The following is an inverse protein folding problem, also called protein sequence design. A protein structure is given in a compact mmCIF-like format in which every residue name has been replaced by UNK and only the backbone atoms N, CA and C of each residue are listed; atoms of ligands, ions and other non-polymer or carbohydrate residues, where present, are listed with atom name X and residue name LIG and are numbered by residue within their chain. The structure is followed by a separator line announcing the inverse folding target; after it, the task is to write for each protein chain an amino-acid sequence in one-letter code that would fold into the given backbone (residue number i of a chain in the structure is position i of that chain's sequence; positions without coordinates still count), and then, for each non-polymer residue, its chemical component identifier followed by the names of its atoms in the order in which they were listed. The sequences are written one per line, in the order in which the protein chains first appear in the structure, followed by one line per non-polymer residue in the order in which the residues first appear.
data_IF_685005090950
#
_entry.id   IF_685005090950
#
_cell.length_a   1.000
_cell.length_b   1.000
_cell.length_c   1.000
_cell.angle_alpha   90.00
_cell.angle_beta   90.00
_cell.angle_gamma   90.00
#
_symmetry.space_group_name_H-M   'P 1'
#
loop_
_entity.id
_entity.type
_entity.pdbx_description
1 polymer ?
#
# COMPACT_ATOMS: atom_id res chain seq x y z
N UNK A 1 -12.35 -27.71 1.03
CA UNK A 1 -12.17 -26.38 0.64
C UNK A 1 -10.93 -26.04 -0.10
N UNK A 2 -10.68 -25.41 -1.24
CA UNK A 2 -9.14 -25.16 -1.10
C UNK A 2 -8.98 -23.81 -0.55
N UNK A 3 -7.77 -23.63 0.20
CA UNK A 3 -7.69 -22.58 0.93
C UNK A 3 -6.74 -21.71 -0.23
N UNK A 4 -7.72 -20.06 0.05
CA UNK A 4 -7.62 -18.95 -0.72
C UNK A 4 -6.56 -17.95 0.09
N UNK A 5 -6.08 -17.12 -0.27
CA UNK A 5 -5.27 -16.00 -0.46
C UNK A 5 -5.77 -14.94 -0.86
N UNK A 6 -6.10 -13.53 -0.19
CA UNK A 6 -6.27 -12.35 -0.74
C UNK A 6 -5.04 -11.67 -1.12
N UNK A 7 -4.79 -10.84 -2.14
CA UNK A 7 -3.63 -10.18 -2.53
C UNK A 7 -4.03 -8.64 -2.63
N UNK A 8 -3.04 -7.96 -2.72
CA UNK A 8 -3.79 -6.43 -3.23
C UNK A 8 -2.15 -6.57 -4.47
N UNK A 9 -2.37 -6.03 -5.82
CA UNK A 9 -1.23 -5.36 -6.44
C UNK A 9 -1.86 -4.48 -6.81
N UNK A 10 -0.78 -3.67 -6.60
CA UNK A 10 -1.30 -1.85 -6.76
C UNK A 10 0.19 -1.35 -7.86
N UNK A 11 0.04 -0.93 -8.90
CA UNK A 11 0.69 -0.94 -9.94
C UNK A 11 0.68 0.73 -10.83
N UNK A 12 1.69 1.07 -10.65
CA UNK A 12 1.96 2.13 -11.56
C UNK A 12 2.20 2.72 -13.30
N UNK A 13 1.52 2.82 -13.94
CA UNK A 13 1.97 3.07 -15.48
C UNK A 13 2.71 4.57 -16.05
N UNK A 14 3.06 4.38 -16.88
CA UNK A 14 3.53 5.70 -17.38
C UNK A 14 2.08 6.53 -17.93
N UNK A 15 2.27 7.82 -17.62
CA UNK A 15 0.99 8.29 -18.04
C UNK A 15 0.77 8.69 -19.31
N UNK A 16 1.33 8.60 -20.00
CA UNK A 16 1.22 8.51 -21.78
C UNK A 16 0.49 6.84 -22.00
N UNK A 17 0.55 5.98 -21.24
CA UNK A 17 -0.35 4.64 -21.44
C UNK A 17 -1.70 4.70 -21.69
N UNK A 18 -2.08 4.17 -22.86
CA UNK A 18 -3.44 4.25 -22.80
C UNK A 18 -3.78 3.00 -21.92
N UNK A 19 -5.21 3.02 -21.31
CA UNK A 19 -6.05 2.34 -20.49
C UNK A 19 -6.37 0.85 -20.70
N UNK A 20 -6.89 0.82 -22.11
CA UNK A 20 -6.81 -0.69 -22.68
C UNK A 20 -6.06 -1.33 -22.67
N UNK A 21 -4.63 -0.83 -23.25
CA UNK A 21 -3.22 -1.49 -22.85
C UNK A 21 -3.08 -1.86 -21.52
N UNK A 22 -2.76 -0.87 -20.35
CA UNK A 22 -3.09 -1.41 -18.90
C UNK A 22 -3.85 -2.02 -18.47
N UNK A 23 -5.04 -2.89 -18.97
CA UNK A 23 -6.07 -3.40 -18.29
C UNK A 23 -5.55 -4.83 -19.42
N UNK A 24 -5.52 -5.01 -20.39
CA UNK A 24 -5.24 -6.32 -20.97
C UNK A 24 -3.52 -6.42 -20.51
N UNK A 25 -2.82 -5.65 -20.02
CA UNK A 25 -1.56 -6.51 -19.44
C UNK A 25 -1.44 -6.75 -17.85
N UNK A 26 -2.89 -6.51 -17.26
CA UNK A 26 -3.19 -6.60 -15.76
C UNK A 26 -4.11 -7.93 -15.97
N UNK A 27 -4.97 -7.80 -16.89
CA UNK A 27 -5.52 -9.63 -17.08
C UNK A 27 -4.96 -10.47 -17.51
N UNK A 28 -3.90 -10.04 -18.60
CA UNK A 28 -2.56 -11.15 -18.76
C UNK A 28 -1.47 -11.66 -17.64
N UNK A 29 -1.55 -10.69 -16.63
CA UNK A 29 -1.19 -11.40 -15.50
C UNK A 29 -1.83 -11.99 -14.71
N UNK A 30 -3.32 -11.69 -14.22
CA UNK A 30 -4.53 -12.49 -13.59
C UNK A 30 -4.71 -13.73 -14.27
N UNK A 31 -5.20 -13.71 -15.55
CA UNK A 31 -4.84 -15.31 -16.34
C UNK A 31 -3.63 -16.21 -15.84
N UNK A 32 -2.29 -15.47 -16.16
CA UNK A 32 -1.34 -16.32 -15.36
C UNK A 32 -1.14 -16.94 -14.38
N UNK A 33 -1.18 -16.08 -13.42
CA UNK A 33 -1.27 -16.40 -11.84
C UNK A 33 -2.90 -17.33 -11.66
N UNK A 34 -3.74 -16.87 -12.56
CA UNK A 34 -5.33 -17.87 -12.02
C UNK A 34 -5.71 -17.10 -10.87
N UNK A 35 -6.14 -16.18 -11.05
CA UNK A 35 -7.00 -15.22 -9.99
C UNK A 35 -8.21 -15.34 -10.07
N UNK A 36 -9.06 -15.52 -9.02
CA UNK A 36 -10.30 -15.46 -8.77
C UNK A 36 -10.43 -14.20 -8.05
N UNK A 37 -12.10 -13.98 -8.76
CA UNK A 37 -12.70 -12.61 -7.51
C UNK A 37 -11.92 -11.25 -7.62
N UNK A 38 -11.30 -10.72 -8.60
CA UNK A 38 -11.06 -9.75 -9.44
C UNK A 38 -12.02 -8.67 -9.47
N UNK A 39 -11.28 -7.87 -8.57
CA UNK A 39 -11.77 -6.06 -8.73
C UNK A 39 -10.81 -5.46 -8.72
N UNK A 40 -10.79 -4.47 -10.47
CA UNK A 40 -9.77 -3.61 -10.73
C UNK A 40 -10.17 -2.13 -10.07
N UNK A 41 -9.51 -0.91 -9.72
CA UNK A 41 -9.86 -0.55 -9.17
C UNK A 41 -8.89 0.51 -10.43
N UNK A 42 -9.05 1.58 -10.82
CA UNK A 42 -8.37 2.78 -11.97
C UNK A 42 -8.44 4.02 -10.86
N UNK A 43 -7.43 4.39 -10.30
CA UNK A 43 -7.39 5.82 -9.23
C UNK A 43 -6.95 6.78 -10.42
N UNK A 44 -6.92 6.57 -11.48
CA UNK A 44 -6.01 7.60 -12.81
C UNK A 44 -5.08 8.29 -12.40
N UNK A 45 -4.62 9.31 -13.41
CA UNK A 45 -3.21 9.75 -13.68
C UNK A 45 -3.21 10.90 -11.62
N UNK A 46 -1.91 10.85 -11.40
CA UNK A 46 -2.12 11.21 -10.28
C UNK A 46 0.09 11.86 -10.31
N UNK A 47 0.30 12.91 -9.65
CA UNK A 47 1.51 13.53 -9.72
C UNK A 47 2.01 12.39 -8.55
N UNK A 48 3.36 11.88 -8.48
CA UNK A 48 4.00 11.46 -7.71
C UNK A 48 4.89 12.14 -6.89
N UNK A 49 5.07 11.55 -5.80
CA UNK A 49 6.40 11.88 -4.72
C UNK A 49 7.83 12.35 -5.01
N UNK A 50 8.10 11.74 -6.27
CA UNK A 50 9.35 11.39 -6.89
C UNK A 50 9.13 11.48 -8.07
N UNK A 51 10.30 11.19 -9.05
CA UNK A 51 9.71 11.06 -10.20
C UNK A 51 10.83 9.61 -10.27
N UNK A 52 9.94 8.77 -11.27
CA UNK A 52 10.21 7.28 -11.69
C UNK A 52 10.57 7.13 -12.73
N UNK A 53 11.19 6.78 -13.93
CA UNK A 53 12.08 6.72 -15.64
C UNK A 53 11.44 8.19 -15.74
N UNK A 54 12.27 9.17 -14.93
CA UNK A 54 12.25 10.36 -15.19
C UNK A 54 10.50 10.98 -15.45
N UNK A 55 9.65 10.30 -14.93
CA UNK A 55 8.14 11.08 -15.27
C UNK A 55 8.00 11.63 -13.62
N UNK A 56 7.10 12.50 -13.73
CA UNK A 56 6.52 12.57 -12.38
C UNK A 56 4.90 12.40 -12.12
N UNK A 57 4.38 12.10 -13.47
CA UNK A 57 3.45 11.51 -12.92
C UNK A 57 3.14 10.55 -13.39
N UNK A 58 2.17 9.52 -12.71
CA UNK A 58 2.09 7.74 -13.10
C UNK A 58 0.40 7.59 -12.37
N UNK A 59 0.06 7.37 -14.27
CA UNK A 59 -1.52 6.27 -14.16
C UNK A 59 -1.54 5.03 -12.69
N UNK A 60 -2.25 5.52 -11.64
CA UNK A 60 -2.21 4.06 -10.72
C UNK A 60 -3.20 3.38 -10.79
N UNK A 61 -3.13 2.10 -10.89
CA UNK A 61 -4.36 1.13 -10.92
C UNK A 61 -4.00 -0.17 -9.30
N UNK A 62 -5.33 -0.50 -8.79
CA UNK A 62 -4.97 -0.72 -7.47
C UNK A 62 -6.20 -2.34 -7.97
N UNK A 63 -5.48 -4.03 -8.00
CA UNK A 63 -5.98 -4.72 -8.14
C UNK A 63 -6.01 -5.93 -6.88
N UNK A 64 -7.44 -6.03 -6.41
CA UNK A 64 -7.84 -6.84 -5.71
C UNK A 64 -8.41 -8.34 -6.27
N UNK A 65 -7.73 -9.30 -5.69
CA UNK A 65 -7.92 -10.59 -6.17
C UNK A 65 -7.75 -11.78 -4.88
N UNK A 66 -8.19 -12.56 -5.22
CA UNK A 66 -8.22 -13.92 -4.24
C UNK A 66 -7.18 -15.54 -5.13
N UNK A 67 -6.44 -15.68 -4.69
CA UNK A 67 -5.52 -16.76 -5.48
C UNK A 67 -5.69 -17.93 -4.45
N UNK A 68 -5.41 -19.33 -5.21
CA UNK A 68 -5.36 -20.88 -4.13
C UNK A 68 -3.80 -20.39 -4.03
N UNK A 69 -3.52 -21.39 -2.97
CA UNK A 69 -2.68 -21.50 -1.63
C UNK A 69 -1.01 -22.18 -3.14
N UNK A 70 -1.82 -23.20 -4.07
CA UNK A 70 -1.34 -23.48 -5.01
C UNK A 70 0.02 -23.13 -5.63
N UNK A 71 -0.59 -22.13 -6.67
CA UNK A 71 -1.14 -20.84 -6.98
C UNK A 71 0.25 -19.67 -6.63
N UNK A 72 -0.17 -19.82 -5.48
CA UNK A 72 1.03 -18.27 -4.51
C UNK A 72 2.41 -19.05 -5.19
N UNK A 73 3.20 -20.08 -5.37
CA UNK A 73 4.50 -19.95 -6.36
C UNK A 73 4.69 -19.03 -7.45
N UNK A 74 3.43 -18.57 -8.24
CA UNK A 74 3.46 -17.81 -9.66
C UNK A 74 3.51 -16.49 -9.08
N UNK A 75 3.69 -15.52 -7.70
CA UNK A 75 3.80 -14.63 -7.60
C UNK A 75 5.39 -13.97 -7.86
N UNK A 76 5.99 -15.39 -8.02
CA UNK A 76 7.32 -15.39 -6.93
C UNK A 76 8.00 -13.91 -8.26
N UNK A 77 8.42 -12.91 -7.77
CA UNK A 77 9.36 -11.45 -8.75
C UNK A 77 10.05 -11.85 -9.69
N UNK A 78 10.63 -13.05 -9.92
CA UNK A 78 11.65 -13.76 -10.63
C UNK A 78 10.47 -13.94 -11.98
N UNK A 79 9.12 -14.95 -11.92
CA UNK A 79 8.59 -15.43 -12.66
C UNK A 79 7.66 -14.14 -13.09
N UNK A 80 7.40 -13.28 -12.99
CA UNK A 80 6.39 -12.34 -14.02
C UNK A 80 7.45 -11.11 -14.02
N UNK A 81 7.41 -10.83 -15.37
CA UNK A 81 8.03 -10.31 -16.52
C UNK A 81 7.27 -8.53 -16.35
N UNK A 82 6.73 -8.08 -15.32
CA UNK A 82 5.91 -6.49 -15.21
C UNK A 82 7.46 -5.35 -15.50
N UNK A 83 8.47 -6.17 -14.93
CA UNK A 83 10.05 -5.29 -14.92
C UNK A 83 10.21 -5.27 -16.50
N UNK A 84 9.86 -5.94 -17.16
CA UNK A 84 10.80 -6.05 -18.78
C UNK A 84 9.74 -4.90 -19.45
N UNK A 85 8.46 -4.35 -19.04
CA UNK A 85 7.78 -3.42 -20.35
C UNK A 85 7.98 -2.24 -19.66
N UNK A 86 8.33 -1.55 -20.58
CA UNK A 86 8.66 0.07 -20.18
C UNK A 86 7.36 0.94 -19.94
N UNK A 87 6.62 0.37 -19.94
CA UNK A 87 5.17 1.04 -19.45
C UNK A 87 4.86 1.13 -18.36
N UNK A 88 5.33 -0.34 -17.36
CA UNK A 88 5.22 -0.80 -15.88
C UNK A 88 6.44 0.64 -15.24
N UNK A 89 5.64 1.30 -14.59
CA UNK A 89 7.04 1.75 -13.90
C UNK A 89 7.37 1.61 -12.68
N UNK A 90 6.09 0.62 -11.88
CA UNK A 90 6.60 0.41 -10.67
C UNK A 90 5.31 -0.65 -10.49
N UNK A 91 5.89 -2.01 -9.64
CA UNK A 91 4.38 -2.35 -8.95
C UNK A 91 4.93 -2.91 -7.55
N UNK A 92 3.62 -3.00 -7.01
CA UNK A 92 3.65 -3.57 -5.30
C UNK A 92 2.33 -4.95 -4.99
N UNK A 93 3.16 -6.23 -4.96
CA UNK A 93 2.04 -7.35 -4.32
C UNK A 93 2.19 -7.56 -3.25
N UNK A 94 0.76 -7.14 -2.19
CA UNK A 94 0.82 -7.52 -0.57
C UNK A 94 -0.15 -8.64 -0.58
N UNK A 95 0.26 -9.49 0.20
CA UNK A 95 -0.94 -10.23 0.60
C UNK A 95 -2.01 -9.90 1.98
N UNK A 96 -3.06 -9.71 1.87
CA UNK A 96 -3.62 -9.17 2.42
C UNK A 96 -4.90 -10.21 3.65
N UNK A 97 -4.80 -11.07 3.27
CA UNK A 97 -4.87 -12.62 4.37
C UNK A 97 -5.67 -12.17 5.24
N UNK A 98 -4.46 -12.11 6.19
CA UNK A 98 -4.48 -12.03 7.48
C UNK A 98 -5.07 -10.60 8.33
N UNK A 99 -4.98 -9.81 7.09
CA UNK A 99 -6.10 -8.33 7.91
C UNK A 99 -7.49 -8.35 7.47
N UNK A 100 -7.95 -9.04 6.44
CA UNK A 100 -9.17 -9.65 6.12
C UNK A 100 -9.44 -10.69 7.14
N UNK A 101 -9.12 -11.36 7.71
CA UNK A 101 -9.02 -12.64 8.79
C UNK A 101 -9.74 -11.78 10.01
N UNK A 102 -8.69 -10.37 10.26
CA UNK A 102 -8.64 -9.92 11.64
C UNK A 102 -9.81 -8.94 11.36
N UNK A 103 -9.96 -8.18 10.43
CA UNK A 103 -11.54 -7.23 10.38
C UNK A 103 -12.70 -8.14 10.55
N UNK A 104 -12.17 -9.02 10.09
CA UNK A 104 -13.84 -10.14 10.29
C UNK A 104 -14.08 -10.18 11.68
N UNK A 105 -13.14 -10.63 12.16
CA UNK A 105 -13.07 -11.24 13.64
C UNK A 105 -13.63 -9.87 14.26
N UNK A 106 -13.04 -8.73 14.27
CA UNK A 106 -13.67 -7.75 14.89
C UNK A 106 -15.26 -6.94 14.61
N UNK A 107 -15.73 -7.26 13.53
CA UNK A 107 -17.15 -6.99 13.36
C UNK A 107 -18.09 -7.72 14.02
N UNK A 108 -17.42 -9.18 14.30
CA UNK A 108 -18.56 -9.90 15.19
C UNK A 108 -18.23 -9.63 16.52
N UNK A 109 -17.16 -8.76 17.12
CA UNK A 109 -17.06 -8.42 18.82
C UNK A 109 -17.98 -7.34 19.00
N UNK A 110 -18.33 -6.35 18.47
CA UNK A 110 -18.84 -5.35 18.40
C UNK A 110 -18.58 -4.35 19.72
N UNK A 111 -17.31 -3.51 19.69
CA UNK A 111 -17.17 -2.34 19.99
C UNK A 111 -15.76 -1.95 20.09
N UNK A 112 -15.41 -0.46 20.22
CA UNK A 112 -16.20 0.80 20.14
C UNK A 112 -15.51 1.36 18.66
N UNK A 113 -16.33 2.22 17.85
CA UNK A 113 -16.31 3.33 17.16
C UNK A 113 -15.13 3.41 16.64
N UNK A 114 -14.59 3.02 15.09
CA UNK A 114 -13.31 2.65 14.94
C UNK A 114 -13.24 4.55 14.77
N UNK A 115 -12.71 4.97 15.42
CA UNK A 115 -12.04 6.76 15.23
C UNK A 115 -11.44 6.84 13.70
N UNK A 116 -11.88 7.30 12.63
CA UNK A 116 -11.80 7.47 11.14
C UNK A 116 -10.50 8.02 11.37
N UNK A 117 -9.47 7.67 10.67
CA UNK A 117 -7.80 7.85 10.16
C UNK A 117 -7.87 9.11 9.83
N UNK A 118 -9.04 9.94 9.26
CA UNK A 118 -9.33 11.14 8.83
C UNK A 118 -9.45 11.96 10.24
N UNK A 119 -10.09 11.97 11.55
CA UNK A 119 -10.39 12.45 12.57
C UNK A 119 -8.80 13.04 13.32
N UNK A 120 -7.89 12.29 13.11
CA UNK A 120 -6.53 12.95 13.33
C UNK A 120 -5.43 13.45 12.43
N UNK A 121 -5.94 14.29 11.31
CA UNK A 121 -5.62 14.68 10.68
C UNK A 121 -5.24 16.33 11.06
N UNK A 122 -5.88 16.63 12.36
CA UNK A 122 -6.41 17.85 12.94
C UNK A 122 -5.53 18.70 14.16
N UNK A 123 -4.68 17.78 14.44
CA UNK A 123 -3.60 18.21 15.45
C UNK A 123 -2.16 17.48 15.84
N UNK A 124 -0.97 18.19 16.03
CA UNK A 124 0.42 17.57 16.61
C UNK A 124 0.20 16.65 18.14
N UNK A 125 0.40 15.44 17.71
CA UNK A 125 0.53 14.25 19.15
C UNK A 125 1.28 14.93 20.12
N UNK A 126 0.19 15.19 20.85
CA UNK A 126 0.98 16.82 22.23
C UNK A 126 1.46 15.20 23.42
N UNK A 127 1.02 14.55 23.48
CA UNK A 127 0.97 13.18 24.57
C UNK A 127 2.16 11.93 23.87
N UNK A 128 2.61 11.37 24.80
CA UNK A 128 3.61 10.31 24.58
C UNK A 128 2.69 9.02 24.13
N UNK A 129 2.01 8.60 24.65
CA UNK A 129 1.08 7.65 24.36
C UNK A 129 1.31 6.91 23.10
N UNK A 130 1.18 5.38 22.52
CA UNK A 130 1.72 5.05 21.16
C UNK A 130 0.06 5.53 20.23
N UNK A 131 0.21 6.17 19.67
CA UNK A 131 -0.57 6.48 18.72
C UNK A 131 -1.72 5.30 17.96
N UNK A 132 -0.73 4.15 17.39
CA UNK A 132 -1.13 3.08 16.80
C UNK A 132 -2.42 2.30 17.83
N UNK A 133 -1.67 2.44 19.30
CA UNK A 133 -2.60 1.78 20.37
C UNK A 133 -3.72 2.77 21.04
N UNK A 134 -3.54 4.47 20.68
CA UNK A 134 -4.40 4.78 20.97
C UNK A 134 -5.34 4.81 19.56
N UNK A 135 -5.07 4.51 18.62
CA UNK A 135 -5.64 4.79 17.61
C UNK A 135 -6.94 3.26 17.32
N UNK A 136 -6.46 1.98 17.94
CA UNK A 136 -6.86 0.73 17.85
C UNK A 136 -6.47 0.11 16.54
N UNK A 137 -5.34 0.89 15.98
CA UNK A 137 -4.80 0.62 14.38
C UNK A 137 -4.07 -0.93 14.61
N UNK A 138 -4.57 -2.23 14.29
CA UNK A 138 -4.07 -3.12 13.98
C UNK A 138 -2.97 -3.16 13.14
N UNK A 139 -3.79 -2.88 11.67
CA UNK A 139 -2.82 -2.63 10.68
C UNK A 139 -3.09 -1.30 10.11
N UNK A 140 -1.57 -0.41 9.46
CA UNK A 140 -1.43 0.71 8.50
C UNK A 140 -1.28 0.51 7.51
N UNK A 141 -2.38 0.80 7.04
CA UNK A 141 -2.59 1.09 5.78
C UNK A 141 -1.29 2.05 4.96
N UNK A 142 -0.75 1.84 3.69
CA UNK A 142 0.88 2.43 2.80
C UNK A 142 -0.21 3.04 2.20
N UNK A 143 -1.18 3.12 1.64
CA UNK A 143 -1.80 4.50 0.69
C UNK A 143 -2.17 5.23 1.46
N UNK A 144 -2.21 5.72 2.97
CA UNK A 144 -2.92 7.22 3.51
C UNK A 144 -1.24 7.91 3.44
N UNK A 145 -1.28 8.45 2.64
CA UNK A 145 0.35 9.29 3.22
C UNK A 145 0.14 10.42 4.62
N UNK A 146 -1.07 10.85 4.26
CA UNK A 146 -1.23 12.03 5.31
C UNK A 146 -0.79 11.34 6.77
N UNK A 147 -1.18 10.24 6.72
CA UNK A 147 -1.32 9.70 8.52
C UNK A 147 -0.10 8.90 8.41
N UNK A 148 0.52 8.84 6.93
CA UNK A 148 1.96 8.09 8.00
C UNK A 148 3.46 9.50 7.48
N UNK A 149 3.07 10.50 7.16
CA UNK A 149 4.00 11.91 7.65
C UNK A 149 3.78 12.04 8.20
N UNK A 150 3.41 11.76 9.42
CA UNK A 150 3.35 12.17 11.11
C UNK A 150 4.71 11.70 11.59
N UNK A 151 4.67 10.04 11.12
CA UNK A 151 5.80 9.38 11.45
C UNK A 151 7.11 9.94 11.02
N UNK A 152 7.15 10.65 10.02
CA UNK A 152 8.86 11.13 9.21
C UNK A 152 8.75 12.79 9.53
N UNK A 153 10.21 12.75 9.67
CA UNK A 153 10.88 14.31 9.64
C UNK A 153 10.31 14.98 8.68
N UNK A 154 10.42 16.62 9.27
CA UNK A 154 10.50 17.35 7.49
C UNK A 154 11.60 16.87 6.63
N UNK A 155 12.68 16.12 7.06
CA UNK A 155 13.54 15.48 5.84
C UNK A 155 13.13 14.41 5.10
N UNK A 156 11.90 13.67 5.43
CA UNK A 156 11.23 12.40 4.94
C UNK A 156 12.26 11.24 6.09
N UNK A 157 12.81 11.78 7.20
CA UNK A 157 13.32 10.34 8.35
C UNK A 157 12.43 9.72 8.71
N UNK A 158 12.38 8.65 8.73
CA UNK A 158 11.32 7.73 9.77
C UNK A 158 11.99 8.18 10.74
N UNK A 159 10.92 8.22 11.97
CA UNK A 159 11.17 8.54 13.44
C UNK A 159 11.72 7.77 13.94
N UNK A 160 12.41 7.16 15.18
CA UNK A 160 12.37 6.44 15.71
C UNK A 160 11.65 6.27 17.28
N UNK A 161 11.52 5.12 17.36
CA UNK A 161 10.64 4.99 18.85
C UNK A 161 9.88 5.32 19.66
N UNK A 162 11.42 6.00 20.48
CA UNK A 162 11.26 7.08 21.27
C UNK A 162 10.77 8.26 21.09
N UNK A 163 10.74 8.78 19.82
CA UNK A 163 10.08 9.95 19.14
C UNK A 163 8.64 10.15 19.32
N UNK A 164 8.06 8.87 18.83
CA UNK A 164 6.60 8.41 18.63
C UNK A 164 5.53 8.02 19.50
N UNK A 165 7.19 7.57 20.86
CA UNK A 165 6.05 7.05 21.71
C UNK A 165 5.24 5.46 21.49
N UNK A 166 5.86 4.84 20.10
CA UNK A 166 5.80 3.77 19.59
C UNK A 166 5.89 2.04 19.89
N UNK A 167 5.16 1.16 20.36
CA UNK A 167 5.93 -0.01 20.82
C UNK A 167 6.50 -0.39 19.21
N UNK A 168 7.34 -1.79 19.54
CA UNK A 168 8.15 -2.01 18.86
C UNK A 168 7.37 -2.60 17.63
N UNK A 169 6.27 -3.60 18.50
CA UNK A 169 5.47 -4.55 16.85
C UNK A 169 4.51 -3.33 16.04
N UNK A 170 4.09 -2.16 16.22
CA UNK A 170 3.66 -1.29 15.84
C UNK A 170 5.16 -0.57 15.12
N UNK A 171 5.88 0.15 15.24
CA UNK A 171 7.11 1.14 14.65
C UNK A 171 7.12 0.06 13.37
N UNK A 172 7.14 -1.09 13.63
CA UNK A 172 7.71 -2.39 12.72
C UNK A 172 7.00 -2.23 11.41
N UNK A 173 5.99 -2.28 11.79
CA UNK A 173 4.31 -2.08 10.90
C UNK A 173 4.67 -0.49 10.06
N UNK A 174 4.72 0.45 10.99
CA UNK A 174 4.54 1.78 10.18
C UNK A 174 5.65 2.17 9.36
N UNK A 175 6.86 1.50 9.71
CA UNK A 175 8.52 1.62 9.30
C UNK A 175 7.86 0.82 7.83
N UNK A 176 7.16 -0.43 7.78
CA UNK A 176 7.30 -1.09 6.48
C UNK A 176 5.96 -0.26 5.61
N UNK A 177 5.03 0.52 6.23
CA UNK A 177 3.62 0.71 5.53
C UNK A 177 4.41 1.99 4.55
N UNK A 178 5.58 2.73 5.61
CA UNK A 178 6.14 3.97 4.86
C UNK A 178 7.15 3.37 3.80
N UNK A 179 7.89 2.54 3.96
CA UNK A 179 8.71 1.86 2.68
C UNK A 179 7.60 1.40 1.62
N UNK A 180 6.33 0.75 1.97
CA UNK A 180 5.75 0.45 0.64
C UNK A 180 5.11 1.85 0.48
N UNK A 181 4.42 2.45 0.73
CA UNK A 181 4.38 4.05 0.22
C UNK A 181 5.22 4.83 -0.35
N UNK A 182 6.15 4.96 -0.36
CA UNK A 182 7.21 5.11 -0.76
C UNK A 182 7.98 4.46 -2.11
N UNK A 183 8.14 3.25 -2.21
CA UNK A 183 8.14 2.23 -3.12
C UNK A 183 7.04 2.94 -4.25
N UNK A 184 5.87 3.10 -3.87
CA UNK A 184 5.02 3.72 -4.78
C UNK A 184 4.74 4.70 -5.14
N UNK A 185 5.96 5.42 -5.01
CA UNK A 185 5.74 6.99 -4.80
C UNK A 185 4.81 7.95 -3.98
N UNK A 186 3.78 7.39 -3.31
CA UNK A 186 2.71 8.06 -2.25
C UNK A 186 3.67 8.62 -1.45
N UNK A 187 5.00 8.90 -1.30
CA UNK A 187 5.91 9.78 0.09
C UNK A 187 7.75 9.77 -0.61
N UNK A 188 7.96 10.64 -0.14
CA UNK A 188 9.22 11.44 -0.77
C UNK A 188 10.25 10.72 0.26
N UNK A 189 11.70 10.36 -0.23
CA UNK A 189 12.71 9.45 0.32
C UNK A 189 13.17 10.75 0.97
N UNK A 190 13.28 12.35 0.50
CA UNK A 190 13.30 13.09 1.01
C UNK A 190 13.18 14.70 0.71
N UNK A 191 13.14 15.47 1.28
CA UNK A 191 12.71 16.77 1.55
C UNK A 191 12.64 17.42 0.09
N UNK A 192 14.40 16.89 -0.45
CA UNK A 192 13.94 18.12 -2.52
C UNK A 192 13.15 17.79 -2.95
N UNK A 193 12.22 17.11 -3.20
CA UNK A 193 10.76 16.38 -4.15
C UNK A 193 9.72 17.02 -3.73
N UNK A 194 9.94 17.52 -2.54
CA UNK A 194 8.35 18.33 -2.24
C UNK A 194 8.58 20.02 -2.64
N UNK A 195 8.13 20.52 -3.70
CA UNK A 195 8.23 21.68 -4.13
C UNK A 195 7.26 22.47 -2.60
#
# INVERSE_FOLDING_TARGET
MNTTQNYELYIIFRPDTEAEYADKKINEFLTQVKADKIEIARQGVSRMAYPIKKQWNGQYYLVTFDLELENAKLINPNTYRFNKDDFVMRQLITNKTDFLKQKAKESLNQAPETVHHREFNKGKITNKKCISSYLGLREIDYKDADFLDQFTSPYAKIFVRTRTGSKAKYQRKVSQAIKRARHMALMPFTSRWVD
#
